data_IF_241105330959
#
_entry.id   IF_241105330959
#
_cell.length_a   1.000
_cell.length_b   1.000
_cell.length_c   1.000
_cell.angle_alpha   90.00
_cell.angle_beta   90.00
_cell.angle_gamma   90.00
#
_symmetry.space_group_name_H-M   'P 1'
#
loop_
_entity.id
_entity.type
_entity.pdbx_description
1 polymer ?
#
# COMPACT_ATOMS: atom_id res chain seq x y z
N UNK A 1 -20.81 -24.81 -26.70
CA UNK A 1 -19.39 -24.15 -27.02
C UNK A 1 -19.51 -23.06 -26.16
N UNK A 2 -18.39 -23.34 -25.12
CA UNK A 2 -18.52 -22.25 -24.16
C UNK A 2 -16.85 -22.60 -23.75
N UNK A 3 -15.55 -21.35 -24.01
CA UNK A 3 -14.64 -21.92 -23.58
C UNK A 3 -14.74 -20.65 -22.64
N UNK A 4 -14.04 -21.29 -21.37
CA UNK A 4 -13.36 -21.28 -20.15
C UNK A 4 -11.98 -20.60 -20.50
N UNK A 5 -12.33 -18.74 -19.97
CA UNK A 5 -10.76 -17.96 -20.26
C UNK A 5 -10.06 -18.42 -18.49
N UNK A 6 -9.66 -19.17 -18.26
CA UNK A 6 -8.69 -19.17 -17.04
C UNK A 6 -7.34 -18.12 -17.54
N UNK A 7 -7.16 -16.59 -17.37
CA UNK A 7 -6.01 -16.28 -16.91
C UNK A 7 -5.03 -16.16 -16.10
N UNK A 8 -4.24 -17.44 -16.68
CA UNK A 8 -3.14 -17.30 -15.57
C UNK A 8 -2.20 -16.04 -15.44
N UNK A 9 -2.15 -15.72 -14.71
CA UNK A 9 -1.50 -14.19 -13.77
C UNK A 9 0.11 -15.02 -14.03
N UNK A 10 0.76 -15.12 -15.14
CA UNK A 10 1.96 -15.48 -15.04
C UNK A 10 3.25 -14.10 -14.04
N UNK A 11 3.02 -14.53 -12.37
CA UNK A 11 3.68 -13.85 -11.47
C UNK A 11 5.20 -14.27 -12.07
N UNK A 12 5.53 -12.52 -13.24
CA UNK A 12 7.35 -12.91 -13.07
C UNK A 12 7.97 -12.67 -11.71
N UNK A 13 8.48 -13.89 -10.98
CA UNK A 13 9.33 -13.77 -9.73
C UNK A 13 11.06 -13.10 -10.15
N UNK A 14 10.48 -11.49 -10.29
CA UNK A 14 11.87 -11.14 -10.44
C UNK A 14 12.58 -10.67 -9.42
N UNK A 15 13.26 -11.87 -8.58
CA UNK A 15 14.31 -11.87 -7.39
C UNK A 15 13.79 -11.33 -6.14
N UNK A 16 13.24 -11.75 -5.89
CA UNK A 16 13.06 -11.97 -4.18
C UNK A 16 14.26 -12.07 -3.50
N UNK A 17 15.18 -12.52 -4.16
CA UNK A 17 16.95 -13.06 -3.55
C UNK A 17 17.92 -11.22 -4.02
N UNK A 18 17.53 -10.67 -5.01
CA UNK A 18 18.32 -9.19 -4.94
C UNK A 18 17.60 -8.70 -4.31
N UNK A 19 16.15 -8.46 -4.31
CA UNK A 19 15.76 -6.91 -3.42
C UNK A 19 16.38 -7.40 -1.94
N UNK A 20 16.25 -9.03 -1.41
CA UNK A 20 16.67 -9.30 -0.04
C UNK A 20 17.94 -8.60 0.19
N UNK A 21 19.00 -8.64 -0.57
CA UNK A 21 20.67 -8.25 -0.05
C UNK A 21 21.09 -6.88 -0.49
N UNK A 22 20.25 -6.14 -0.53
CA UNK A 22 20.49 -4.56 -0.81
C UNK A 22 19.97 -3.82 0.26
N UNK A 23 18.83 -4.17 0.75
CA UNK A 23 18.44 -3.50 2.30
C UNK A 23 19.20 -4.18 3.57
N UNK A 24 20.30 -4.47 3.67
CA UNK A 24 21.37 -5.18 4.15
C UNK A 24 22.32 -4.97 4.64
N UNK A 25 22.37 -3.67 3.75
CA UNK A 25 23.50 -2.74 4.47
C UNK A 25 23.53 -2.08 5.85
N UNK A 26 22.89 -1.92 6.73
CA UNK A 26 22.24 -1.86 8.33
C UNK A 26 21.99 -2.40 8.57
N UNK A 27 22.79 -2.97 9.97
CA UNK A 27 21.91 -3.79 11.04
C UNK A 27 20.64 -3.57 11.68
N UNK A 28 19.62 -4.81 12.29
CA UNK A 28 18.70 -4.71 12.82
C UNK A 28 18.32 -3.40 13.68
N UNK A 29 19.58 -3.12 14.50
CA UNK A 29 19.76 -2.03 15.14
C UNK A 29 19.70 -0.50 15.02
N UNK A 30 20.72 -0.34 13.58
CA UNK A 30 20.71 0.92 12.94
C UNK A 30 18.78 1.03 12.31
N UNK A 31 18.57 -0.30 11.59
CA UNK A 31 17.05 0.12 10.92
C UNK A 31 16.26 0.49 11.91
N UNK A 32 16.52 0.19 13.77
CA UNK A 32 15.75 0.36 14.71
C UNK A 32 15.50 1.72 14.27
N UNK A 33 16.50 2.57 14.41
CA UNK A 33 16.56 3.66 15.13
C UNK A 33 16.39 4.97 13.62
N UNK A 34 16.00 4.56 12.32
CA UNK A 34 15.32 5.00 11.73
C UNK A 34 13.78 5.52 11.86
N UNK A 35 14.03 6.86 12.28
CA UNK A 35 12.14 7.36 12.16
C UNK A 35 11.54 6.60 10.97
N UNK A 36 10.13 6.24 11.26
CA UNK A 36 8.90 6.13 10.09
C UNK A 36 8.31 7.95 9.80
N UNK A 37 8.58 8.31 8.93
CA UNK A 37 7.53 9.66 8.58
C UNK A 37 6.18 8.90 7.46
N UNK A 38 4.66 9.52 7.81
CA UNK A 38 3.70 9.74 7.02
C UNK A 38 4.00 10.70 5.61
N UNK A 39 3.83 9.71 5.10
CA UNK A 39 3.57 10.89 4.04
C UNK A 39 2.83 11.38 2.91
N UNK A 40 1.41 10.01 3.14
CA UNK A 40 0.13 10.46 2.92
C UNK A 40 -0.91 10.02 3.82
N UNK A 41 -1.80 10.69 3.87
CA UNK A 41 -2.96 10.52 5.40
C UNK A 41 -4.14 11.26 4.54
N UNK A 42 -5.18 9.81 4.00
CA UNK A 42 -6.30 10.78 3.51
C UNK A 42 -7.41 10.03 4.64
N UNK A 43 -8.65 10.99 4.78
CA UNK A 43 -9.42 11.07 5.87
C UNK A 43 -10.58 10.80 5.04
N UNK A 44 -11.38 10.03 5.11
CA UNK A 44 -13.14 10.22 4.83
C UNK A 44 -14.09 11.22 5.27
N UNK A 45 -14.62 11.95 4.59
CA UNK A 45 -15.35 12.96 4.97
C UNK A 45 -16.66 12.60 6.26
N UNK A 46 -17.13 11.68 5.55
CA UNK A 46 -18.37 10.61 6.68
C UNK A 46 -17.71 9.38 7.55
N UNK A 47 -17.87 9.37 8.49
CA UNK A 47 -17.89 8.18 9.59
C UNK A 47 -18.74 7.03 9.10
N UNK A 48 -18.01 5.75 8.98
CA UNK A 48 -18.95 4.37 8.94
C UNK A 48 -19.23 4.05 9.97
N UNK A 49 -20.24 3.40 10.44
CA UNK A 49 -20.42 2.91 11.38
C UNK A 49 -19.94 3.38 12.79
N UNK A 50 -19.55 4.84 12.79
CA UNK A 50 -19.61 5.97 14.27
C UNK A 50 -18.08 5.84 13.91
N UNK A 51 -17.08 5.44 12.97
CA UNK A 51 -15.46 5.68 12.61
C UNK A 51 -15.07 5.92 11.75
N UNK A 52 -14.46 6.89 11.23
CA UNK A 52 -13.44 7.53 10.23
C UNK A 52 -12.30 6.22 9.98
N UNK A 53 -12.48 5.93 8.66
CA UNK A 53 -11.55 5.63 7.61
C UNK A 53 -10.41 6.27 7.51
N UNK A 54 -8.88 5.71 7.55
CA UNK A 54 -8.17 6.60 6.72
C UNK A 54 -7.22 5.40 5.95
N UNK A 55 -6.79 6.43 4.46
CA UNK A 55 -5.87 5.40 3.76
C UNK A 55 -4.50 6.05 4.59
N UNK A 56 -3.35 5.35 4.67
CA UNK A 56 -2.06 5.80 5.27
C UNK A 56 -1.14 5.59 3.70
N UNK A 57 0.21 6.42 4.30
CA UNK A 57 1.20 5.85 3.07
C UNK A 57 2.58 6.34 4.23
N UNK A 58 3.35 5.98 4.40
CA UNK A 58 4.54 5.94 5.57
C UNK A 58 5.82 5.45 5.03
N UNK A 59 6.36 6.15 5.33
CA UNK A 59 7.83 5.44 4.58
C UNK A 59 9.34 5.53 5.63
N UNK A 60 10.29 4.79 5.43
CA UNK A 60 11.28 5.04 6.24
C UNK A 60 12.92 4.91 4.85
N UNK A 61 13.46 6.05 4.71
CA UNK A 61 14.85 5.77 4.10
C UNK A 61 15.76 5.57 5.15
N UNK A 62 16.89 4.74 4.15
CA UNK A 62 18.12 4.05 4.67
C UNK A 62 18.88 4.53 3.73
N UNK A 63 19.70 5.25 4.53
CA UNK A 63 21.00 5.83 4.00
C UNK A 63 21.73 4.91 3.35
N UNK A 64 22.39 5.13 2.41
CA UNK A 64 23.37 3.93 1.89
C UNK A 64 24.10 4.28 2.24
N UNK A 65 25.77 3.20 2.63
CA UNK A 65 26.86 4.03 3.40
C UNK A 65 27.90 3.84 1.96
N UNK A 66 28.70 5.03 2.16
CA UNK A 66 29.80 5.56 1.02
C UNK A 66 29.97 4.46 -0.19
N UNK A 67 30.49 3.11 0.37
CA UNK A 67 30.65 2.23 -0.37
C UNK A 67 29.71 1.72 -1.41
N UNK A 68 28.56 2.40 -1.41
CA UNK A 68 27.61 2.36 -2.93
C UNK A 68 28.11 2.74 -3.95
N UNK A 69 28.11 2.17 -5.12
CA UNK A 69 28.36 3.06 -6.17
C UNK A 69 26.97 3.97 -6.40
N UNK A 70 25.75 4.17 -5.59
CA UNK A 70 24.68 5.20 -6.42
C UNK A 70 24.25 6.42 -4.85
N UNK A 71 25.39 7.16 -4.80
CA UNK A 71 25.36 8.24 -4.23
C UNK A 71 24.37 8.81 -4.31
N UNK A 72 23.59 9.05 -3.04
CA UNK A 72 22.00 9.95 -3.38
C UNK A 72 20.98 8.89 -3.17
N UNK A 73 21.14 7.91 -3.32
CA UNK A 73 19.57 6.84 -3.62
C UNK A 73 19.42 5.94 -2.77
N UNK A 74 18.71 6.40 -1.48
CA UNK A 74 18.48 6.07 -0.16
C UNK A 74 17.27 4.67 -0.62
N UNK A 75 17.59 3.23 0.12
CA UNK A 75 16.67 2.44 0.18
C UNK A 75 15.25 2.76 0.82
N UNK A 76 14.45 2.17 0.33
CA UNK A 76 13.36 3.30 0.90
C UNK A 76 12.12 1.83 1.54
N UNK A 77 11.36 1.80 2.89
CA UNK A 77 11.03 0.85 2.96
C UNK A 77 9.27 1.64 3.13
N UNK A 78 8.57 1.08 2.38
CA UNK A 78 7.03 1.68 1.99
C UNK A 78 5.69 0.93 2.88
N UNK A 79 5.18 1.69 3.92
CA UNK A 79 4.60 1.13 4.91
C UNK A 79 2.93 1.92 4.42
N UNK A 80 2.07 1.15 4.23
CA UNK A 80 0.51 1.54 3.58
C UNK A 80 -0.23 1.15 3.67
N UNK A 81 -1.77 1.18 4.02
CA UNK A 81 -3.16 0.05 4.13
C UNK A 81 -4.08 1.53 4.65
N UNK A 82 -5.00 0.72 5.27
CA UNK A 82 -6.23 1.58 5.46
C UNK A 82 -6.24 0.91 6.95
N UNK A 83 -6.51 2.07 8.07
CA UNK A 83 -7.03 2.41 9.30
C UNK A 83 -8.67 2.81 9.78
N UNK A 84 -8.97 2.29 10.79
CA UNK A 84 -10.39 2.87 11.25
C UNK A 84 -9.85 3.64 12.20
N UNK A 85 -10.60 4.85 12.73
CA UNK A 85 -10.26 5.43 13.98
C UNK A 85 -11.55 5.83 14.82
N UNK A 86 -12.03 5.38 15.92
CA UNK A 86 -13.45 5.47 16.50
C UNK A 86 -13.26 7.13 17.14
N UNK A 87 -14.17 7.33 17.67
CA UNK A 87 -14.47 8.67 18.23
C UNK A 87 -14.25 9.10 19.34
N UNK A 88 -13.19 7.82 20.20
CA UNK A 88 -12.37 8.09 21.39
C UNK A 88 -10.86 7.70 20.96
N UNK A 89 -10.56 7.51 19.71
CA UNK A 89 -9.39 8.09 19.42
C UNK A 89 -8.73 6.15 18.98
N UNK A 90 -9.70 5.28 19.60
CA UNK A 90 -8.99 3.88 19.21
C UNK A 90 -8.80 3.87 17.87
N UNK A 91 -7.73 3.21 17.34
CA UNK A 91 -7.17 3.10 15.98
C UNK A 91 -6.88 1.59 15.43
N UNK A 92 -7.66 1.20 14.46
CA UNK A 92 -7.73 -0.45 13.90
C UNK A 92 -6.96 -0.74 12.81
N UNK A 93 -6.16 -1.02 12.12
CA UNK A 93 -5.48 -1.90 11.22
C UNK A 93 -6.77 -2.67 10.52
N UNK A 94 -6.73 -2.25 9.17
CA UNK A 94 -7.90 -2.90 8.43
C UNK A 94 -7.01 -3.69 7.47
N UNK A 95 -6.34 -3.06 6.75
CA UNK A 95 -5.26 -3.98 5.63
C UNK A 95 -4.14 -3.10 5.74
N UNK A 96 -2.98 -3.28 5.22
CA UNK A 96 -1.88 -2.97 5.00
C UNK A 96 -1.04 -3.90 3.97
N UNK A 97 -0.03 -3.11 3.51
CA UNK A 97 1.25 -3.23 2.48
C UNK A 97 2.56 -3.06 2.94
N UNK A 98 3.59 -3.74 3.11
CA UNK A 98 5.17 -3.22 3.67
C UNK A 98 5.94 -3.69 2.37
N UNK A 99 6.32 -2.86 1.70
CA UNK A 99 7.32 -2.96 0.41
C UNK A 99 8.39 -2.13 0.66
N UNK A 100 9.61 -2.88 -0.50
CA UNK A 100 11.38 -2.62 0.08
C UNK A 100 11.76 -2.09 -1.55
N UNK A 101 11.79 -0.98 -1.61
CA UNK A 101 12.39 -0.46 -2.69
C UNK A 101 14.03 0.28 -3.01
N UNK A 102 14.17 0.52 -4.00
CA UNK A 102 15.34 1.94 -3.41
C UNK A 102 14.52 3.19 -3.94
N UNK A 103 15.64 4.80 -4.17
CA UNK A 103 14.89 5.65 -4.28
C UNK A 103 13.81 6.25 -5.47
N UNK A 104 13.74 5.10 -6.26
CA UNK A 104 13.24 5.22 -7.65
C UNK A 104 11.63 4.82 -7.70
N UNK A 105 11.77 4.62 -6.45
CA UNK A 105 10.34 3.88 -5.59
C UNK A 105 9.86 2.74 -7.00
N UNK A 106 10.28 2.25 -8.01
CA UNK A 106 9.67 1.44 -8.80
C UNK A 106 8.84 -0.32 -8.04
N UNK A 107 7.91 -0.62 -8.54
CA UNK A 107 7.45 -2.10 -7.71
C UNK A 107 6.10 -1.62 -7.19
N UNK A 108 6.55 -0.54 -6.47
CA UNK A 108 5.06 -0.66 -5.31
C UNK A 108 4.03 0.43 -5.94
N UNK A 109 2.63 0.24 -5.81
CA UNK A 109 1.65 0.65 -6.20
C UNK A 109 0.91 1.75 -5.39
N UNK A 110 0.52 2.98 -5.76
CA UNK A 110 -0.33 3.91 -4.89
C UNK A 110 -1.15 3.70 -4.42
N UNK A 111 -2.11 3.82 -3.85
CA UNK A 111 -3.22 4.27 -3.90
C UNK A 111 -4.00 5.45 -3.87
N UNK A 112 -5.15 5.81 -4.52
CA UNK A 112 -5.50 7.06 -3.93
C UNK A 112 -7.35 6.88 -3.83
N UNK A 113 -7.46 7.01 -2.52
CA UNK A 113 -8.76 7.02 -2.03
C UNK A 113 -9.93 8.18 -2.92
N UNK A 114 -10.99 7.91 -3.92
CA UNK A 114 -11.84 8.77 -5.08
C UNK A 114 -12.86 8.95 -4.18
N UNK A 115 -13.08 8.16 -3.53
CA UNK A 115 -14.55 8.18 -2.56
C UNK A 115 -15.59 7.05 -1.85
N UNK A 116 -16.39 7.02 -1.34
CA UNK A 116 -16.74 5.93 -0.93
C UNK A 116 -18.61 6.24 -1.20
N UNK A 117 -19.25 4.74 -1.28
CA UNK A 117 -20.59 4.80 -1.31
C UNK A 117 -20.85 3.93 -0.41
N UNK A 118 -22.13 4.04 0.39
CA UNK A 118 -22.52 3.32 1.37
C UNK A 118 -24.43 3.20 0.25
N UNK A 119 -24.49 1.76 -0.16
CA UNK A 119 -25.59 1.17 -0.11
C UNK A 119 -26.38 0.05 0.36
N UNK A 120 -27.25 0.53 1.24
CA UNK A 120 -28.29 -0.79 2.51
C UNK A 120 -27.31 -0.22 3.45
N UNK A 121 -26.50 -1.58 4.02
CA UNK A 121 -25.42 -1.89 4.99
C UNK A 121 -24.57 -2.12 4.45
N UNK A 122 -23.88 -2.14 3.25
CA UNK A 122 -22.94 -2.17 2.74
C UNK A 122 -21.84 -0.69 2.52
N UNK A 123 -20.84 -0.80 2.69
CA UNK A 123 -20.35 0.58 2.22
C UNK A 123 -18.41 0.50 1.42
N UNK A 124 -18.54 1.04 0.33
CA UNK A 124 -18.10 0.69 -0.91
C UNK A 124 -16.81 1.80 -0.80
N UNK A 125 -15.87 1.49 -0.97
CA UNK A 125 -14.62 2.27 -1.65
C UNK A 125 -13.87 2.07 -2.58
N UNK A 126 -14.20 3.56 -3.53
CA UNK A 126 -13.63 4.00 -4.70
C UNK A 126 -12.08 4.04 -4.49
N UNK A 127 -10.99 3.12 -5.30
CA UNK A 127 -9.84 3.67 -5.35
C UNK A 127 -9.06 3.51 -6.38
N UNK A 128 -8.36 4.24 -6.93
CA UNK A 128 -7.07 4.27 -7.80
C UNK A 128 -6.28 3.80 -7.51
N UNK A 129 -5.58 2.93 -8.13
CA UNK A 129 -4.04 1.79 -7.58
C UNK A 129 -3.12 2.81 -8.84
N UNK A 130 -2.02 3.27 -8.56
CA UNK A 130 -1.01 3.70 -9.73
C UNK A 130 0.22 2.94 -9.28
N UNK A 131 0.96 2.13 -9.93
CA UNK A 131 1.84 1.65 -10.25
C UNK A 131 3.22 2.08 -11.16
N UNK A 132 4.32 1.77 -11.61
CA UNK A 132 5.19 2.58 -12.42
C UNK A 132 4.89 2.52 -13.54
N UNK A 133 4.04 1.60 -14.48
CA UNK A 133 3.57 1.15 -15.20
C UNK A 133 2.34 0.48 -15.75
N UNK A 134 1.30 0.52 -14.33
CA UNK A 134 0.09 0.13 -14.10
C UNK A 134 -0.34 0.81 -14.01
N UNK A 135 -2.04 1.22 -14.43
CA UNK A 135 -3.25 2.02 -13.60
C UNK A 135 -4.36 0.99 -13.01
N UNK A 136 -4.18 1.52 -11.94
CA UNK A 136 -5.73 0.17 -12.08
C UNK A 136 -7.15 0.86 -10.96
N UNK A 137 -8.05 0.77 -11.44
CA UNK A 137 -9.49 1.58 -10.72
C UNK A 137 -10.11 -0.21 -9.93
N UNK A 138 -10.19 0.38 -8.29
CA UNK A 138 -10.63 -0.79 -7.62
C UNK A 138 -11.96 -0.29 -7.16
N UNK A 139 -13.25 -1.21 -6.45
CA UNK A 139 -14.20 -1.29 -5.94
C UNK A 139 -13.77 -2.13 -4.47
N UNK A 140 -13.23 -1.60 -3.41
CA UNK A 140 -13.39 -2.30 -2.42
C UNK A 140 -14.38 -2.19 -1.02
N UNK A 141 -14.72 -3.08 -0.70
CA UNK A 141 -15.97 -3.63 0.05
C UNK A 141 -15.51 -3.35 1.68
N UNK A 142 -16.22 -2.55 2.60
CA UNK A 142 -15.87 -2.81 3.76
C UNK A 142 -16.71 -3.61 4.91
N UNK A 143 -16.38 -4.57 5.15
CA UNK A 143 -16.76 -5.56 6.33
C UNK A 143 -16.91 -5.99 7.37
N UNK A 144 -17.37 -6.49 8.52
CA UNK A 144 -16.78 -6.68 9.83
C UNK A 144 -15.19 -7.23 9.45
N UNK A 145 -14.97 -8.28 8.28
CA UNK A 145 -13.42 -8.78 8.84
C UNK A 145 -12.47 -8.07 8.29
N UNK A 146 -12.72 -6.68 7.38
CA UNK A 146 -11.99 -5.56 6.82
C UNK A 146 -12.58 -5.64 5.74
N UNK A 147 -11.50 -4.94 4.62
CA UNK A 147 -11.55 -4.58 3.29
C UNK A 147 -11.39 -5.27 2.21
N UNK A 148 -11.91 -5.81 1.23
CA UNK A 148 -12.22 -7.04 0.22
C UNK A 148 -12.55 -6.51 -1.12
N UNK A 149 -11.61 -6.77 -1.63
CA UNK A 149 -11.67 -6.33 -3.23
C UNK A 149 -12.84 -7.11 -3.80
N UNK A 150 -13.61 -6.36 -4.64
CA UNK A 150 -15.10 -6.91 -5.53
C UNK A 150 -15.09 -6.25 -6.42
N UNK A 151 -14.38 -5.52 -7.01
CA UNK A 151 -14.17 -5.46 -8.47
C UNK A 151 -12.72 -4.70 -8.76
N UNK A 152 -12.36 -4.89 -9.58
CA UNK A 152 -10.92 -4.21 -10.52
C UNK A 152 -11.42 -4.20 -11.84
N UNK A 153 -10.67 -2.74 -12.45
CA UNK A 153 -10.55 -2.40 -14.05
C UNK A 153 -8.92 -1.96 -14.03
N UNK A 154 -8.56 -2.05 -15.43
CA UNK A 154 -7.59 -1.97 -15.55
C UNK A 154 -7.82 -0.43 -15.91
N UNK A 155 -6.44 0.27 -15.79
CA UNK A 155 -6.75 1.95 -16.12
C UNK A 155 -5.82 2.18 -17.63
N UNK A 156 -4.88 1.71 -17.40
CA UNK A 156 -4.10 1.92 -18.57
C UNK A 156 -2.52 2.10 -17.78
#
# INVERSE_FOLDING_TARGET
>A
MGGNFIAAARSRTLGFKELSMRVLSLSGEERKKIEMSITNLYRSKSGVRGEHLYYFEAEKQYPKTAASSDRGCNDVSLFRGWMSADGKGGLGLMDNQLSFTDCDRKGPSFATPLGMMNLQNRTFLFVREHGWEDESYLILELNHSGLHRVLETFGG
#
